data_IF_830760261198
#
_entry.id   IF_830760261198
#
_cell.length_a   1.000
_cell.length_b   1.000
_cell.length_c   1.000
_cell.angle_alpha   90.00
_cell.angle_beta   90.00
_cell.angle_gamma   90.00
#
_symmetry.space_group_name_H-M   'P 1'
#
loop_
_entity.id
_entity.type
_entity.pdbx_description
1 polymer ?
2 non-polymer ?
3 water ?
#
# COMPACT_ATOMS: atom_id res chain seq x y z
N UNK A 1 -8.95 -31.37 -15.10
CA UNK A 1 -9.05 -30.62 -13.82
C UNK A 1 -8.06 -29.46 -13.77
N UNK A 2 -6.91 -29.61 -14.42
CA UNK A 2 -5.90 -28.56 -14.45
C UNK A 2 -5.87 -27.87 -15.82
N UNK A 3 -6.05 -26.55 -15.82
CA UNK A 3 -6.06 -25.75 -17.04
C UNK A 3 -4.89 -24.78 -17.08
N UNK A 4 -4.39 -24.51 -18.28
CA UNK A 4 -3.30 -23.56 -18.47
C UNK A 4 -3.90 -22.41 -19.25
N UNK A 5 -4.12 -21.29 -18.58
CA UNK A 5 -4.76 -20.14 -19.19
C UNK A 5 -3.91 -18.88 -19.24
N UNK A 6 -3.92 -18.22 -20.39
CA UNK A 6 -3.18 -16.98 -20.55
C UNK A 6 -4.14 -15.82 -20.26
N UNK A 7 -3.72 -14.92 -19.38
CA UNK A 7 -4.53 -13.76 -19.03
C UNK A 7 -3.64 -12.54 -18.98
N UNK A 8 -4.26 -11.37 -18.87
CA UNK A 8 -3.54 -10.12 -18.77
C UNK A 8 -4.56 -9.14 -18.22
N UNK A 9 -4.08 -7.98 -17.77
CA UNK A 9 -4.97 -6.98 -17.20
C UNK A 9 -5.76 -6.23 -18.27
N UNK A 10 -6.92 -6.78 -18.64
CA UNK A 10 -7.79 -6.17 -19.63
C UNK A 10 -9.04 -5.65 -18.93
N UNK A 11 -8.89 -5.29 -17.66
CA UNK A 11 -9.96 -4.76 -16.86
C UNK A 11 -11.18 -5.65 -16.61
N UNK A 12 -10.99 -6.97 -16.64
CA UNK A 12 -12.12 -7.87 -16.35
C UNK A 12 -11.82 -8.52 -15.00
N UNK A 13 -12.86 -8.71 -14.20
CA UNK A 13 -12.75 -9.30 -12.87
C UNK A 13 -12.08 -10.67 -12.80
N UNK A 14 -12.49 -11.58 -13.69
CA UNK A 14 -11.93 -12.93 -13.70
C UNK A 14 -10.42 -12.90 -13.94
N UNK A 15 -9.98 -12.07 -14.88
CA UNK A 15 -8.56 -11.95 -15.20
C UNK A 15 -7.79 -11.36 -14.02
N UNK A 16 -8.38 -10.36 -13.37
CA UNK A 16 -7.75 -9.72 -12.23
C UNK A 16 -7.62 -10.73 -11.08
N UNK A 17 -8.61 -11.60 -10.94
CA UNK A 17 -8.61 -12.61 -9.89
C UNK A 17 -7.43 -13.57 -10.09
N UNK A 18 -7.19 -13.98 -11.33
CA UNK A 18 -6.09 -14.89 -11.64
C UNK A 18 -4.76 -14.17 -11.45
N UNK A 19 -4.66 -12.96 -12.00
CA UNK A 19 -3.45 -12.17 -11.89
C UNK A 19 -3.07 -11.98 -10.42
N UNK A 20 -4.07 -11.70 -9.59
CA UNK A 20 -3.83 -11.48 -8.17
C UNK A 20 -3.38 -12.74 -7.45
N UNK A 21 -4.00 -13.88 -7.75
CA UNK A 21 -3.60 -15.13 -7.11
C UNK A 21 -2.16 -15.45 -7.49
N UNK A 22 -1.80 -15.15 -8.74
CA UNK A 22 -0.46 -15.40 -9.25
C UNK A 22 0.54 -14.47 -8.56
N UNK A 23 0.21 -13.19 -8.50
CA UNK A 23 1.07 -12.19 -7.88
C UNK A 23 1.41 -12.59 -6.44
N UNK A 24 0.42 -13.12 -5.73
CA UNK A 24 0.62 -13.54 -4.35
C UNK A 24 1.66 -14.67 -4.26
N UNK A 25 1.65 -15.58 -5.23
CA UNK A 25 2.62 -16.67 -5.22
C UNK A 25 4.03 -16.08 -5.42
N UNK A 26 4.17 -15.23 -6.44
CA UNK A 26 5.45 -14.60 -6.73
C UNK A 26 5.97 -13.79 -5.54
N UNK A 27 5.09 -13.02 -4.92
CA UNK A 27 5.48 -12.20 -3.78
C UNK A 27 5.97 -13.06 -2.61
N UNK A 28 5.34 -14.20 -2.42
CA UNK A 28 5.73 -15.10 -1.34
C UNK A 28 7.05 -15.81 -1.65
N UNK A 29 7.27 -16.13 -2.92
CA UNK A 29 8.47 -16.85 -3.35
C UNK A 29 9.68 -15.96 -3.61
N UNK A 30 9.45 -14.67 -3.82
CA UNK A 30 10.54 -13.71 -4.06
C UNK A 30 10.40 -12.56 -3.06
N UNK A 31 10.44 -12.88 -1.76
CA UNK A 31 10.31 -11.90 -0.68
C UNK A 31 11.31 -10.75 -0.67
N UNK A 32 12.52 -11.01 -1.16
CA UNK A 32 13.57 -9.98 -1.20
C UNK A 32 13.34 -8.96 -2.32
N UNK A 33 12.36 -9.20 -3.18
CA UNK A 33 12.06 -8.26 -4.25
C UNK A 33 10.98 -7.32 -3.74
N UNK A 34 10.98 -6.07 -4.22
CA UNK A 34 9.94 -5.14 -3.74
C UNK A 34 8.57 -5.70 -4.16
N UNK A 35 7.68 -5.96 -3.20
CA UNK A 35 6.38 -6.51 -3.55
C UNK A 35 5.54 -5.64 -4.48
N UNK A 36 5.67 -4.32 -4.35
CA UNK A 36 4.89 -3.41 -5.21
C UNK A 36 5.41 -3.46 -6.65
N UNK A 37 6.69 -3.77 -6.80
CA UNK A 37 7.29 -3.87 -8.12
C UNK A 37 6.71 -5.11 -8.81
N UNK A 38 6.65 -6.22 -8.08
CA UNK A 38 6.10 -7.45 -8.61
C UNK A 38 4.65 -7.21 -9.05
N UNK A 39 3.86 -6.58 -8.19
CA UNK A 39 2.46 -6.28 -8.48
C UNK A 39 2.31 -5.45 -9.77
N UNK A 40 3.08 -4.37 -9.87
CA UNK A 40 3.03 -3.50 -11.04
C UNK A 40 3.26 -4.24 -12.35
N UNK A 41 4.25 -5.12 -12.38
CA UNK A 41 4.57 -5.89 -13.59
C UNK A 41 3.46 -6.88 -13.96
N UNK A 42 2.98 -7.63 -12.97
CA UNK A 42 1.91 -8.61 -13.20
C UNK A 42 0.62 -7.92 -13.71
N UNK A 43 0.31 -6.75 -13.16
CA UNK A 43 -0.90 -6.03 -13.54
C UNK A 43 -0.74 -5.16 -14.79
N UNK A 44 0.49 -5.03 -15.28
CA UNK A 44 0.75 -4.24 -16.48
C UNK A 44 0.11 -4.94 -17.68
N UNK A 45 -0.64 -4.20 -18.48
CA UNK A 45 -1.31 -4.82 -19.64
C UNK A 45 -0.36 -5.40 -20.69
N UNK A 46 0.83 -4.82 -20.82
CA UNK A 46 1.81 -5.30 -21.80
C UNK A 46 2.39 -6.64 -21.39
N UNK A 47 2.19 -7.01 -20.12
CA UNK A 47 2.68 -8.28 -19.60
C UNK A 47 1.56 -9.31 -19.62
N UNK A 48 1.87 -10.51 -20.12
CA UNK A 48 0.89 -11.59 -20.16
C UNK A 48 1.28 -12.63 -19.12
N UNK A 49 0.30 -13.39 -18.64
CA UNK A 49 0.56 -14.42 -17.64
C UNK A 49 -0.12 -15.75 -17.97
N UNK A 50 0.65 -16.82 -17.96
CA UNK A 50 0.07 -18.13 -18.17
C UNK A 50 -0.07 -18.69 -16.76
N UNK A 51 -1.29 -18.96 -16.35
CA UNK A 51 -1.52 -19.48 -15.01
C UNK A 51 -1.97 -20.93 -15.05
N UNK A 52 -1.54 -21.70 -14.06
CA UNK A 52 -1.94 -23.10 -13.94
C UNK A 52 -3.14 -22.98 -13.00
N UNK A 53 -4.30 -23.40 -13.47
CA UNK A 53 -5.53 -23.29 -12.70
C UNK A 53 -6.21 -24.63 -12.43
N UNK A 54 -6.67 -24.80 -11.20
CA UNK A 54 -7.38 -26.00 -10.78
C UNK A 54 -8.81 -25.49 -10.57
N UNK A 55 -9.78 -26.12 -11.22
CA UNK A 55 -11.18 -25.69 -11.11
C UNK A 55 -11.59 -25.55 -9.65
N UNK A 56 -12.42 -24.55 -9.33
CA UNK A 56 -12.99 -23.57 -10.28
C UNK A 56 -11.97 -22.53 -10.76
N UNK A 57 -11.38 -21.79 -9.84
CA UNK A 57 -10.39 -20.77 -10.19
C UNK A 57 -9.28 -20.70 -9.14
N UNK A 58 -8.64 -21.83 -8.89
CA UNK A 58 -7.55 -21.89 -7.92
C UNK A 58 -6.21 -21.85 -8.65
N UNK A 59 -5.47 -20.75 -8.47
CA UNK A 59 -4.18 -20.58 -9.10
C UNK A 59 -3.11 -21.37 -8.36
N UNK A 60 -2.53 -22.38 -9.02
CA UNK A 60 -1.49 -23.19 -8.39
C UNK A 60 -0.07 -22.84 -8.86
N UNK A 61 0.05 -21.89 -9.79
CA UNK A 61 1.35 -21.49 -10.26
C UNK A 61 1.22 -20.77 -11.58
N UNK A 62 2.35 -20.29 -12.13
CA UNK A 62 2.30 -19.59 -13.40
C UNK A 62 3.57 -18.86 -13.80
N UNK A 63 3.50 -18.23 -14.96
CA UNK A 63 4.62 -17.46 -15.50
C UNK A 63 4.10 -16.13 -16.04
N UNK A 64 4.77 -15.05 -15.66
CA UNK A 64 4.41 -13.73 -16.17
C UNK A 64 5.55 -13.40 -17.14
N UNK A 65 5.20 -13.04 -18.37
CA UNK A 65 6.21 -12.72 -19.35
C UNK A 65 5.88 -11.45 -20.15
N UNK A 66 6.91 -10.88 -20.75
CA UNK A 66 6.74 -9.68 -21.55
C UNK A 66 7.15 -10.02 -22.98
N UNK A 67 6.18 -10.15 -23.88
CA UNK A 67 6.52 -10.48 -25.27
C UNK A 67 6.90 -9.27 -26.11
N UNK A 68 7.91 -9.45 -26.98
CA UNK A 68 8.36 -8.42 -27.88
C UNK A 68 8.26 -9.11 -29.24
N UNK A 69 7.02 -9.30 -29.69
CA UNK A 69 6.74 -9.99 -30.95
C UNK A 69 7.59 -9.57 -32.14
N UNK A 70 7.79 -8.27 -32.30
CA UNK A 70 8.58 -7.76 -33.43
C UNK A 70 10.04 -8.20 -33.36
N UNK A 71 10.56 -8.39 -32.15
CA UNK A 71 11.95 -8.78 -31.96
C UNK A 71 12.10 -10.29 -31.78
N UNK A 72 10.98 -10.98 -31.91
CA UNK A 72 10.92 -12.44 -31.80
C UNK A 72 11.34 -13.07 -30.47
N UNK A 73 11.21 -12.35 -29.38
CA UNK A 73 11.57 -12.90 -28.08
C UNK A 73 10.68 -12.35 -26.97
N UNK A 74 10.68 -13.04 -25.84
CA UNK A 74 9.89 -12.62 -24.70
C UNK A 74 10.74 -12.76 -23.46
N UNK A 75 10.54 -11.86 -22.52
CA UNK A 75 11.26 -11.91 -21.26
C UNK A 75 10.39 -12.67 -20.28
N UNK A 76 10.93 -13.68 -19.64
CA UNK A 76 10.15 -14.39 -18.64
C UNK A 76 10.50 -13.66 -17.33
N UNK A 77 9.54 -12.88 -16.85
CA UNK A 77 9.72 -12.06 -15.65
C UNK A 77 9.59 -12.83 -14.33
N UNK A 78 8.53 -13.62 -14.19
CA UNK A 78 8.31 -14.38 -12.96
C UNK A 78 7.84 -15.79 -13.31
N UNK A 79 8.27 -16.76 -12.50
CA UNK A 79 7.89 -18.14 -12.70
C UNK A 79 7.89 -18.82 -11.34
N UNK A 80 6.82 -19.57 -11.04
CA UNK A 80 6.73 -20.28 -9.77
C UNK A 80 5.53 -21.20 -9.70
N UNK A 81 5.65 -22.25 -8.89
CA UNK A 81 4.57 -23.19 -8.65
C UNK A 81 4.31 -23.05 -7.15
N UNK A 82 3.03 -22.95 -6.75
CA UNK A 82 2.72 -22.79 -5.34
C UNK A 82 3.43 -23.87 -4.52
N UNK A 83 4.05 -23.47 -3.41
CA UNK A 83 4.75 -24.42 -2.56
C UNK A 83 3.81 -25.43 -1.92
N UNK A 84 2.50 -25.19 -2.01
CA UNK A 84 1.53 -26.13 -1.45
C UNK A 84 0.95 -26.99 -2.56
N UNK A 85 1.59 -26.95 -3.72
CA UNK A 85 1.17 -27.72 -4.88
C UNK A 85 2.40 -28.40 -5.46
N UNK A 86 3.06 -29.19 -4.64
CA UNK A 86 4.28 -29.86 -5.03
C UNK A 86 4.06 -31.18 -5.77
N UNK A 87 2.96 -31.27 -6.53
CA UNK A 87 2.69 -32.47 -7.30
C UNK A 87 3.64 -32.48 -8.49
N UNK A 88 4.33 -33.60 -8.68
CA UNK A 88 5.29 -33.73 -9.77
C UNK A 88 4.70 -33.35 -11.14
N UNK A 89 5.49 -32.60 -11.91
CA UNK A 89 5.05 -32.23 -13.25
C UNK A 89 4.57 -30.82 -13.53
N UNK A 90 4.01 -30.13 -12.54
CA UNK A 90 3.47 -28.79 -12.76
C UNK A 90 4.45 -27.79 -13.39
N UNK A 91 5.66 -27.70 -12.84
CA UNK A 91 6.65 -26.78 -13.37
C UNK A 91 6.98 -27.05 -14.82
N UNK A 92 7.23 -28.32 -15.13
CA UNK A 92 7.57 -28.72 -16.49
C UNK A 92 6.40 -28.53 -17.44
N UNK A 93 5.20 -28.96 -17.03
CA UNK A 93 4.03 -28.82 -17.89
C UNK A 93 3.69 -27.36 -18.15
N UNK A 94 3.91 -26.51 -17.15
CA UNK A 94 3.63 -25.09 -17.29
C UNK A 94 4.53 -24.52 -18.38
N UNK A 95 5.81 -24.85 -18.35
CA UNK A 95 6.73 -24.32 -19.35
C UNK A 95 6.40 -24.89 -20.72
N UNK A 96 6.06 -26.18 -20.75
CA UNK A 96 5.73 -26.83 -22.00
C UNK A 96 4.53 -26.14 -22.66
N UNK A 97 3.52 -25.86 -21.86
CA UNK A 97 2.33 -25.19 -22.37
C UNK A 97 2.62 -23.78 -22.86
N UNK A 98 3.48 -23.06 -22.15
CA UNK A 98 3.82 -21.70 -22.56
C UNK A 98 4.57 -21.70 -23.90
N UNK A 99 5.48 -22.66 -24.07
CA UNK A 99 6.25 -22.76 -25.31
C UNK A 99 5.28 -23.04 -26.47
N UNK A 100 4.39 -23.99 -26.27
CA UNK A 100 3.41 -24.35 -27.29
C UNK A 100 2.51 -23.16 -27.60
N UNK A 101 2.13 -22.41 -26.57
CA UNK A 101 1.27 -21.25 -26.75
C UNK A 101 1.93 -20.15 -27.57
N UNK A 102 3.12 -19.71 -27.17
CA UNK A 102 3.80 -18.64 -27.90
C UNK A 102 4.12 -19.04 -29.34
N UNK A 103 4.50 -20.30 -29.55
CA UNK A 103 4.84 -20.80 -30.87
C UNK A 103 3.61 -20.89 -31.81
N UNK A 104 2.42 -20.89 -31.22
CA UNK A 104 1.19 -21.01 -32.00
C UNK A 104 0.32 -19.76 -32.05
N UNK A 105 0.73 -18.71 -31.35
CA UNK A 105 -0.04 -17.46 -31.32
C UNK A 105 0.82 -16.23 -31.53
N UNK A 106 2.11 -16.44 -31.77
CA UNK A 106 3.02 -15.31 -31.95
C UNK A 106 4.27 -15.69 -32.74
N UNK A 107 5.13 -14.70 -32.94
CA UNK A 107 6.38 -14.88 -33.67
C UNK A 107 7.54 -14.99 -32.69
N UNK A 108 7.23 -15.25 -31.42
CA UNK A 108 8.23 -15.40 -30.38
C UNK A 108 8.95 -16.74 -30.57
N UNK A 109 10.28 -16.70 -30.65
CA UNK A 109 11.07 -17.91 -30.86
C UNK A 109 12.15 -18.07 -29.77
N UNK A 110 12.25 -17.09 -28.88
CA UNK A 110 13.25 -17.12 -27.81
C UNK A 110 12.72 -16.60 -26.48
N UNK A 111 13.23 -17.19 -25.40
CA UNK A 111 12.89 -16.75 -24.05
C UNK A 111 14.19 -16.28 -23.41
N UNK A 112 14.13 -15.16 -22.71
CA UNK A 112 15.28 -14.62 -21.98
C UNK A 112 14.77 -14.33 -20.56
N UNK A 113 15.59 -14.64 -19.57
CA UNK A 113 15.19 -14.39 -18.18
C UNK A 113 16.42 -14.20 -17.30
N UNK A 114 16.30 -13.29 -16.34
CA UNK A 114 17.37 -13.06 -15.38
C UNK A 114 16.93 -13.91 -14.21
N UNK A 115 17.33 -15.18 -14.25
CA UNK A 115 16.97 -16.16 -13.23
C UNK A 115 17.54 -15.89 -11.85
N UNK A 116 16.71 -16.08 -10.82
CA UNK A 116 17.19 -15.90 -9.46
C UNK A 116 17.96 -17.19 -9.19
N UNK A 117 18.89 -17.15 -8.23
CA UNK A 117 19.70 -18.32 -7.92
C UNK A 117 18.95 -19.65 -7.80
N UNK A 118 17.82 -19.63 -7.11
CA UNK A 118 17.05 -20.86 -6.90
C UNK A 118 16.21 -21.36 -8.07
N UNK A 119 16.19 -20.61 -9.17
CA UNK A 119 15.42 -21.03 -10.34
C UNK A 119 16.31 -21.55 -11.46
N UNK A 120 17.62 -21.32 -11.36
CA UNK A 120 18.55 -21.76 -12.38
C UNK A 120 18.42 -23.23 -12.74
N UNK A 121 18.35 -24.09 -11.72
CA UNK A 121 18.23 -25.52 -11.97
C UNK A 121 16.97 -25.90 -12.72
N UNK A 122 15.86 -25.27 -12.36
CA UNK A 122 14.60 -25.54 -13.03
C UNK A 122 14.68 -25.10 -14.48
N UNK A 123 15.17 -23.90 -14.71
CA UNK A 123 15.28 -23.38 -16.07
C UNK A 123 16.18 -24.24 -16.95
N UNK A 124 17.30 -24.72 -16.40
CA UNK A 124 18.18 -25.59 -17.17
C UNK A 124 17.41 -26.84 -17.61
N UNK A 125 16.60 -27.36 -16.69
CA UNK A 125 15.79 -28.53 -16.95
C UNK A 125 14.79 -28.28 -18.08
N UNK A 126 14.39 -27.01 -18.24
CA UNK A 126 13.46 -26.61 -19.28
C UNK A 126 14.19 -26.15 -20.56
N UNK A 127 15.47 -26.50 -20.66
CA UNK A 127 16.23 -26.16 -21.84
C UNK A 127 16.79 -24.76 -21.97
N UNK A 128 16.92 -24.05 -20.85
CA UNK A 128 17.48 -22.71 -20.87
C UNK A 128 18.99 -22.86 -20.62
N UNK A 129 19.79 -21.94 -21.14
CA UNK A 129 21.23 -21.99 -20.96
C UNK A 129 21.78 -20.64 -20.56
N UNK A 130 22.88 -20.65 -19.84
CA UNK A 130 23.54 -19.41 -19.43
C UNK A 130 24.31 -18.82 -20.61
N UNK A 131 24.57 -19.64 -21.64
CA UNK A 131 25.29 -19.16 -22.81
C UNK A 131 24.35 -18.38 -23.70
N UNK A 132 24.42 -17.06 -23.63
CA UNK A 132 23.55 -16.20 -24.42
C UNK A 132 24.06 -16.07 -25.84
N UNK A 133 23.24 -16.48 -26.80
CA UNK A 133 23.61 -16.41 -28.22
C UNK A 133 22.76 -15.41 -28.99
N UNK A 134 21.73 -14.88 -28.33
CA UNK A 134 20.87 -13.89 -28.94
C UNK A 134 21.65 -12.57 -28.86
N UNK A 135 21.94 -11.98 -30.01
CA UNK A 135 22.71 -10.74 -30.03
C UNK A 135 22.16 -9.66 -29.11
N UNK A 136 23.05 -9.03 -28.35
CA UNK A 136 22.69 -7.98 -27.40
C UNK A 136 21.87 -6.84 -28.00
N UNK A 137 22.02 -6.59 -29.29
CA UNK A 137 21.26 -5.50 -29.92
C UNK A 137 19.76 -5.80 -29.90
N UNK A 138 19.41 -7.08 -29.91
CA UNK A 138 18.01 -7.48 -29.92
C UNK A 138 17.28 -7.22 -28.59
N UNK A 139 17.93 -7.57 -27.48
CA UNK A 139 17.30 -7.42 -26.17
C UNK A 139 17.82 -6.32 -25.26
N UNK A 140 19.05 -5.85 -25.48
CA UNK A 140 19.62 -4.80 -24.63
C UNK A 140 18.71 -3.59 -24.56
N UNK A 141 18.43 -3.15 -23.34
CA UNK A 141 17.56 -2.00 -23.14
C UNK A 141 16.10 -2.38 -23.02
N UNK A 142 15.73 -3.54 -23.56
CA UNK A 142 14.35 -4.00 -23.53
C UNK A 142 14.05 -4.83 -22.29
N UNK A 143 15.08 -5.37 -21.67
CA UNK A 143 14.92 -6.16 -20.46
C UNK A 143 15.85 -5.58 -19.39
N UNK A 144 15.40 -5.62 -18.14
CA UNK A 144 16.18 -5.06 -17.03
C UNK A 144 16.57 -6.13 -16.02
N UNK A 145 17.60 -5.84 -15.23
CA UNK A 145 18.09 -6.78 -14.22
C UNK A 145 18.37 -6.07 -12.90
N UNK A 146 17.33 -5.67 -12.20
CA UNK A 146 17.50 -4.97 -10.93
C UNK A 146 17.90 -5.87 -9.77
N UNK A 147 17.62 -7.15 -9.89
CA UNK A 147 17.96 -8.09 -8.80
C UNK A 147 19.31 -8.78 -8.97
N UNK A 148 20.03 -8.47 -10.04
CA UNK A 148 21.32 -9.10 -10.24
C UNK A 148 21.22 -10.61 -10.39
N UNK A 149 20.34 -11.06 -11.28
CA UNK A 149 20.16 -12.49 -11.48
C UNK A 149 21.11 -13.01 -12.55
N UNK A 150 20.83 -14.21 -13.05
CA UNK A 150 21.65 -14.84 -14.08
C UNK A 150 20.88 -14.92 -15.39
N UNK A 151 21.32 -14.17 -16.39
CA UNK A 151 20.64 -14.21 -17.68
C UNK A 151 20.73 -15.61 -18.27
N UNK A 152 19.59 -16.13 -18.71
CA UNK A 152 19.50 -17.46 -19.32
C UNK A 152 18.63 -17.37 -20.56
N UNK A 153 18.93 -18.19 -21.56
CA UNK A 153 18.16 -18.16 -22.79
C UNK A 153 17.62 -19.50 -23.24
N UNK A 154 16.46 -19.47 -23.89
CA UNK A 154 15.87 -20.67 -24.45
C UNK A 154 15.56 -20.33 -25.90
N UNK A 155 16.05 -21.16 -26.82
CA UNK A 155 15.82 -20.95 -28.23
C UNK A 155 14.84 -22.01 -28.72
N UNK A 156 13.68 -21.58 -29.20
CA UNK A 156 12.67 -22.53 -29.66
C UNK A 156 12.50 -22.53 -31.19
N UNK A 157 11.71 -23.49 -31.69
CA UNK A 157 11.46 -23.64 -33.12
C UNK A 157 10.51 -22.56 -33.62
N UNK A 158 10.46 -22.35 -34.95
CA UNK A 158 9.58 -21.33 -35.54
C UNK A 158 8.08 -21.55 -35.37
N UNK A 159 7.33 -20.48 -35.63
CA UNK A 159 5.88 -20.47 -35.53
C UNK A 159 5.18 -21.64 -36.21
N UNK A 160 4.12 -22.11 -35.57
CA UNK A 160 3.34 -23.23 -36.08
C UNK A 160 2.02 -22.69 -36.64
N UNK A 161 1.03 -22.49 -35.79
CA UNK A 161 -0.26 -21.98 -36.26
C UNK A 161 -0.25 -20.50 -36.65
N UNK A 162 -0.95 -20.19 -37.73
CA UNK A 162 -1.13 -18.81 -38.17
C UNK A 162 -2.40 -18.68 -39.00
N UNK A 163 -3.29 -17.79 -38.57
CA UNK A 163 -4.54 -17.53 -39.28
C UNK A 163 -4.71 -16.03 -39.41
N UNK A 164 -4.62 -15.30 -38.30
CA UNK A 164 -4.71 -13.84 -38.33
C UNK A 164 -4.02 -13.19 -37.14
N UNK B 1 -11.06 34.06 29.19
CA UNK B 1 -12.00 34.23 28.04
C UNK B 1 -12.04 32.95 27.21
N UNK B 2 -10.93 32.65 26.54
CA UNK B 2 -10.84 31.44 25.72
C UNK B 2 -9.73 30.54 26.28
N UNK B 3 -10.07 29.30 26.58
CA UNK B 3 -9.10 28.37 27.14
C UNK B 3 -8.91 27.14 26.27
N UNK B 4 -7.68 26.64 26.25
CA UNK B 4 -7.31 25.43 25.50
C UNK B 4 -6.99 24.38 26.55
N UNK B 5 -7.94 23.47 26.75
CA UNK B 5 -7.78 22.43 27.77
C UNK B 5 -7.71 21.03 27.22
N UNK B 6 -6.79 20.26 27.76
CA UNK B 6 -6.64 18.88 27.34
C UNK B 6 -7.36 17.99 28.34
N UNK B 7 -8.26 17.17 27.82
CA UNK B 7 -9.03 16.26 28.67
C UNK B 7 -9.05 14.88 28.05
N UNK B 8 -9.60 13.94 28.81
CA UNK B 8 -9.75 12.57 28.36
C UNK B 8 -10.79 11.92 29.26
N UNK B 9 -11.30 10.76 28.85
CA UNK B 9 -12.31 10.07 29.62
C UNK B 9 -11.74 9.40 30.88
N UNK B 10 -11.65 10.18 31.96
CA UNK B 10 -11.13 9.68 33.22
C UNK B 10 -12.28 9.48 34.21
N UNK B 11 -13.47 9.30 33.65
CA UNK B 11 -14.68 9.05 34.43
C UNK B 11 -15.18 10.18 35.32
N UNK B 12 -14.90 11.42 34.95
CA UNK B 12 -15.40 12.54 35.72
C UNK B 12 -16.48 13.21 34.87
N UNK B 13 -17.42 13.89 35.52
CA UNK B 13 -18.51 14.56 34.81
C UNK B 13 -18.03 15.75 34.00
N UNK B 14 -17.14 16.55 34.57
CA UNK B 14 -16.63 17.73 33.87
C UNK B 14 -15.95 17.34 32.56
N UNK B 15 -15.11 16.31 32.61
CA UNK B 15 -14.41 15.88 31.41
C UNK B 15 -15.36 15.32 30.37
N UNK B 16 -16.35 14.55 30.81
CA UNK B 16 -17.33 13.97 29.89
C UNK B 16 -18.14 15.08 29.23
N UNK B 17 -18.32 16.19 29.95
CA UNK B 17 -19.07 17.32 29.42
C UNK B 17 -18.31 17.92 28.24
N UNK B 18 -17.02 18.14 28.42
CA UNK B 18 -16.18 18.71 27.38
C UNK B 18 -16.13 17.73 26.19
N UNK B 19 -15.82 16.48 26.47
CA UNK B 19 -15.73 15.45 25.42
C UNK B 19 -17.03 15.31 24.61
N UNK B 20 -18.17 15.38 25.29
CA UNK B 20 -19.45 15.25 24.60
C UNK B 20 -19.68 16.45 23.69
N UNK B 21 -19.40 17.65 24.20
CA UNK B 21 -19.57 18.85 23.41
C UNK B 21 -18.70 18.78 22.15
N UNK B 22 -17.49 18.26 22.31
CA UNK B 22 -16.55 18.12 21.21
C UNK B 22 -17.06 17.10 20.20
N UNK B 23 -17.44 15.93 20.69
CA UNK B 23 -17.96 14.86 19.84
C UNK B 23 -19.10 15.36 18.96
N UNK B 24 -19.97 16.19 19.54
CA UNK B 24 -21.10 16.73 18.81
C UNK B 24 -20.68 17.60 17.63
N UNK B 25 -19.58 18.34 17.77
CA UNK B 25 -19.10 19.18 16.66
C UNK B 25 -18.61 18.25 15.54
N UNK B 26 -17.79 17.27 15.92
CA UNK B 26 -17.25 16.31 14.97
C UNK B 26 -18.35 15.56 14.21
N UNK B 27 -19.37 15.09 14.94
CA UNK B 27 -20.48 14.37 14.32
C UNK B 27 -21.17 15.23 13.27
N UNK B 28 -21.36 16.49 13.60
CA UNK B 28 -22.01 17.44 12.71
C UNK B 28 -21.15 17.72 11.46
N UNK B 29 -19.83 17.71 11.64
CA UNK B 29 -18.91 18.01 10.54
C UNK B 29 -18.45 16.84 9.69
N UNK B 30 -18.66 15.62 10.19
CA UNK B 30 -18.26 14.41 9.49
C UNK B 30 -19.48 13.49 9.40
N UNK B 31 -20.57 13.96 8.74
CA UNK B 31 -21.80 13.17 8.62
C UNK B 31 -21.65 11.80 7.97
N UNK B 32 -20.66 11.63 7.11
CA UNK B 32 -20.44 10.35 6.45
C UNK B 32 -19.91 9.28 7.38
N UNK B 33 -19.43 9.69 8.55
CA UNK B 33 -18.90 8.74 9.52
C UNK B 33 -19.91 8.49 10.65
N UNK B 34 -20.16 7.20 10.95
CA UNK B 34 -21.11 6.85 12.01
C UNK B 34 -20.83 7.59 13.31
N UNK B 35 -21.80 8.34 13.79
CA UNK B 35 -21.65 9.11 15.02
C UNK B 35 -21.23 8.26 16.22
N UNK B 36 -21.59 6.98 16.23
CA UNK B 36 -21.26 6.11 17.35
C UNK B 36 -19.77 5.81 17.41
N UNK B 37 -19.13 5.74 16.25
CA UNK B 37 -17.70 5.46 16.19
C UNK B 37 -16.92 6.74 16.46
N UNK B 38 -17.52 7.87 16.15
CA UNK B 38 -16.86 9.14 16.41
C UNK B 38 -16.85 9.27 17.94
N UNK B 39 -17.97 8.94 18.56
CA UNK B 39 -18.10 9.00 20.02
C UNK B 39 -17.15 8.02 20.70
N UNK B 40 -17.08 6.80 20.17
CA UNK B 40 -16.19 5.79 20.76
C UNK B 40 -14.74 6.26 20.79
N UNK B 41 -14.29 6.86 19.68
CA UNK B 41 -12.92 7.35 19.58
C UNK B 41 -12.66 8.50 20.54
N UNK B 42 -13.60 9.44 20.59
CA UNK B 42 -13.47 10.59 21.48
C UNK B 42 -13.48 10.19 22.96
N UNK B 43 -14.32 9.23 23.32
CA UNK B 43 -14.46 8.78 24.71
C UNK B 43 -13.46 7.70 25.11
N UNK B 44 -12.66 7.23 24.17
CA UNK B 44 -11.67 6.20 24.46
C UNK B 44 -10.60 6.78 25.39
N UNK B 45 -10.32 6.08 26.49
CA UNK B 45 -9.34 6.56 27.46
C UNK B 45 -7.96 6.89 26.89
N UNK B 46 -7.47 6.05 25.98
CA UNK B 46 -6.15 6.27 25.37
C UNK B 46 -6.11 7.50 24.48
N UNK B 47 -7.28 8.00 24.09
CA UNK B 47 -7.37 9.17 23.23
C UNK B 47 -7.48 10.43 24.07
N UNK B 48 -6.75 11.46 23.69
CA UNK B 48 -6.80 12.73 24.40
C UNK B 48 -7.42 13.78 23.49
N UNK B 49 -8.03 14.79 24.08
CA UNK B 49 -8.65 15.86 23.32
C UNK B 49 -8.28 17.22 23.85
N UNK B 50 -7.90 18.13 22.96
CA UNK B 50 -7.64 19.48 23.38
C UNK B 50 -8.87 20.24 22.92
N UNK B 51 -9.59 20.84 23.85
CA UNK B 51 -10.78 21.59 23.52
C UNK B 51 -10.55 23.08 23.66
N UNK B 52 -11.23 23.84 22.81
CA UNK B 52 -11.17 25.30 22.87
C UNK B 52 -12.44 25.60 23.64
N UNK B 53 -12.29 26.20 24.81
CA UNK B 53 -13.46 26.48 25.66
C UNK B 53 -13.67 27.96 25.93
N UNK B 54 -14.94 28.34 25.94
CA UNK B 54 -15.35 29.70 26.23
C UNK B 54 -16.13 29.57 27.53
N UNK B 55 -15.87 30.46 28.49
CA UNK B 55 -16.55 30.44 29.78
C UNK B 55 -18.06 30.42 29.60
N UNK B 56 -18.78 29.66 30.44
CA UNK B 56 -18.23 28.83 31.52
C UNK B 56 -17.60 27.52 31.02
N UNK B 57 -18.36 26.76 30.25
CA UNK B 57 -17.86 25.49 29.71
C UNK B 57 -18.41 25.23 28.30
N UNK B 58 -18.32 26.23 27.43
CA UNK B 58 -18.81 26.11 26.07
C UNK B 58 -17.68 25.65 25.16
N UNK B 59 -17.83 24.46 24.57
CA UNK B 59 -16.82 23.91 23.66
C UNK B 59 -17.04 24.52 22.29
N UNK B 60 -16.03 25.22 21.78
CA UNK B 60 -16.16 25.84 20.47
C UNK B 60 -15.34 25.15 19.38
N UNK B 61 -14.61 24.11 19.75
CA UNK B 61 -13.82 23.37 18.79
C UNK B 61 -12.77 22.53 19.49
N UNK B 62 -12.00 21.77 18.73
CA UNK B 62 -10.98 20.95 19.34
C UNK B 62 -10.36 19.87 18.48
N UNK B 63 -9.38 19.18 19.05
CA UNK B 63 -8.69 18.10 18.36
C UNK B 63 -8.67 16.87 19.25
N UNK B 64 -8.98 15.72 18.67
CA UNK B 64 -8.92 14.48 19.41
C UNK B 64 -7.73 13.74 18.80
N UNK B 65 -6.79 13.30 19.63
CA UNK B 65 -5.63 12.59 19.10
C UNK B 65 -5.27 11.36 19.91
N UNK B 66 -4.52 10.45 19.29
CA UNK B 66 -4.09 9.23 19.94
C UNK B 66 -2.57 9.32 20.05
N UNK B 67 -2.05 9.49 21.27
CA UNK B 67 -0.60 9.58 21.45
C UNK B 67 0.12 8.23 21.42
N UNK B 68 1.27 8.21 20.75
CA UNK B 68 2.10 7.02 20.67
C UNK B 68 3.47 7.51 21.13
N UNK B 69 3.55 7.88 22.41
CA UNK B 69 4.77 8.41 23.00
C UNK B 69 6.05 7.64 22.72
N UNK B 70 6.01 6.31 22.87
CA UNK B 70 7.18 5.47 22.65
C UNK B 70 7.68 5.62 21.21
N UNK B 71 6.75 5.84 20.29
CA UNK B 71 7.08 5.97 18.87
C UNK B 71 7.27 7.42 18.42
N UNK B 72 7.16 8.34 19.37
CA UNK B 72 7.35 9.77 19.16
C UNK B 72 6.40 10.50 18.23
N UNK B 73 5.18 9.99 18.08
CA UNK B 73 4.21 10.64 17.23
C UNK B 73 2.80 10.47 17.78
N UNK B 74 1.87 11.25 17.25
CA UNK B 74 0.48 11.16 17.67
C UNK B 74 -0.37 11.22 16.42
N UNK B 75 -1.45 10.45 16.42
CA UNK B 75 -2.37 10.44 15.30
C UNK B 75 -3.47 11.45 15.59
N UNK B 76 -3.67 12.43 14.71
CA UNK B 76 -4.74 13.39 14.93
C UNK B 76 -5.98 12.77 14.29
N UNK B 77 -6.91 12.31 15.13
CA UNK B 77 -8.12 11.65 14.67
C UNK B 77 -9.20 12.61 14.15
N UNK B 78 -9.52 13.63 14.94
CA UNK B 78 -10.53 14.62 14.56
C UNK B 78 -10.04 16.03 14.89
N UNK B 79 -10.41 16.99 14.06
CA UNK B 79 -10.05 18.38 14.26
C UNK B 79 -11.19 19.20 13.67
N UNK B 80 -11.68 20.17 14.41
CA UNK B 80 -12.77 21.00 13.92
C UNK B 80 -13.04 22.17 14.83
N UNK B 81 -13.66 23.20 14.27
CA UNK B 81 -14.06 24.38 15.01
C UNK B 81 -15.55 24.47 14.70
N UNK B 82 -16.38 24.68 15.73
CA UNK B 82 -17.83 24.77 15.52
C UNK B 82 -18.17 25.79 14.43
N UNK B 83 -19.04 25.42 13.50
CA UNK B 83 -19.40 26.30 12.41
C UNK B 83 -20.12 27.57 12.87
N UNK B 84 -20.49 27.61 14.15
CA UNK B 84 -21.15 28.79 14.71
C UNK B 84 -20.18 29.62 15.55
N UNK B 85 -18.89 29.26 15.48
CA UNK B 85 -17.85 29.96 16.22
C UNK B 85 -16.75 30.35 15.22
N UNK B 86 -17.15 31.07 14.18
CA UNK B 86 -16.23 31.47 13.13
C UNK B 86 -15.35 32.69 13.39
N UNK B 87 -14.99 32.94 14.65
CA UNK B 87 -14.14 34.08 14.94
C UNK B 87 -12.71 33.75 14.47
N UNK B 88 -12.10 34.69 13.76
CA UNK B 88 -10.76 34.52 13.20
C UNK B 88 -9.69 34.05 14.19
N UNK B 89 -8.96 33.01 13.81
CA UNK B 89 -7.87 32.52 14.64
C UNK B 89 -8.03 31.25 15.44
N UNK B 90 -9.26 30.83 15.73
CA UNK B 90 -9.47 29.63 16.53
C UNK B 90 -8.74 28.41 16.02
N UNK B 91 -8.86 28.15 14.71
CA UNK B 91 -8.22 27.00 14.11
C UNK B 91 -6.70 26.97 14.23
N UNK B 92 -6.06 28.10 13.96
CA UNK B 92 -4.61 28.16 14.04
C UNK B 92 -4.13 28.09 15.49
N UNK B 93 -4.79 28.85 16.36
CA UNK B 93 -4.41 28.88 17.76
C UNK B 93 -4.57 27.50 18.41
N UNK B 94 -5.61 26.77 18.01
CA UNK B 94 -5.84 25.43 18.54
C UNK B 94 -4.67 24.51 18.19
N UNK B 95 -4.23 24.53 16.93
CA UNK B 95 -3.11 23.69 16.52
C UNK B 95 -1.82 24.14 17.21
N UNK B 96 -1.64 25.46 17.30
CA UNK B 96 -0.44 26.02 17.94
C UNK B 96 -0.36 25.57 19.39
N UNK B 97 -1.50 25.65 20.08
CA UNK B 97 -1.56 25.24 21.48
C UNK B 97 -1.32 23.75 21.64
N UNK B 98 -1.87 22.94 20.73
CA UNK B 98 -1.66 21.50 20.82
C UNK B 98 -0.19 21.17 20.61
N UNK B 99 0.42 21.83 19.63
CA UNK B 99 1.84 21.61 19.34
C UNK B 99 2.70 21.95 20.56
N UNK B 100 2.40 23.08 21.20
CA UNK B 100 3.15 23.49 22.37
C UNK B 100 2.95 22.49 23.50
N UNK B 101 1.72 22.01 23.65
CA UNK B 101 1.37 21.06 24.68
C UNK B 101 2.13 19.74 24.57
N UNK B 102 2.07 19.10 23.41
CA UNK B 102 2.78 17.82 23.25
C UNK B 102 4.29 18.01 23.38
N UNK B 103 4.80 19.16 22.94
CA UNK B 103 6.22 19.43 23.01
C UNK B 103 6.72 19.60 24.47
N UNK B 104 5.83 19.99 25.37
CA UNK B 104 6.23 20.19 26.76
C UNK B 104 5.72 19.15 27.74
N UNK B 105 5.03 18.12 27.26
CA UNK B 105 4.47 17.09 28.14
C UNK B 105 4.68 15.67 27.63
N UNK B 106 5.38 15.52 26.52
CA UNK B 106 5.57 14.20 25.95
C UNK B 106 6.75 14.19 25.00
N UNK B 107 6.96 13.02 24.39
CA UNK B 107 8.05 12.83 23.44
C UNK B 107 7.52 12.84 22.00
N UNK B 108 6.32 13.37 21.81
CA UNK B 108 5.72 13.46 20.49
C UNK B 108 6.38 14.58 19.70
N UNK B 109 6.90 14.23 18.52
CA UNK B 109 7.61 15.17 17.66
C UNK B 109 7.01 15.18 16.26
N UNK B 110 5.96 14.38 16.05
CA UNK B 110 5.31 14.28 14.74
C UNK B 110 3.82 14.07 14.88
N UNK B 111 3.07 14.61 13.92
CA UNK B 111 1.63 14.42 13.88
C UNK B 111 1.36 13.72 12.54
N UNK B 112 0.46 12.74 12.56
CA UNK B 112 0.05 12.05 11.34
C UNK B 112 -1.47 12.11 11.35
N UNK B 113 -2.07 12.35 10.19
CA UNK B 113 -3.53 12.42 10.10
C UNK B 113 -4.02 12.07 8.69
N UNK B 114 -5.17 11.40 8.63
CA UNK B 114 -5.79 11.05 7.36
C UNK B 114 -6.84 12.14 7.19
N UNK B 115 -6.41 13.27 6.63
CA UNK B 115 -7.29 14.41 6.45
C UNK B 115 -8.42 14.15 5.46
N UNK B 116 -9.63 14.59 5.81
CA UNK B 116 -10.75 14.43 4.90
C UNK B 116 -10.46 15.52 3.86
N UNK B 117 -11.07 15.39 2.68
CA UNK B 117 -10.85 16.36 1.61
C UNK B 117 -10.92 17.83 2.01
N UNK B 118 -11.99 18.21 2.71
CA UNK B 118 -12.15 19.60 3.10
C UNK B 118 -11.24 20.13 4.21
N UNK B 119 -10.43 19.25 4.80
CA UNK B 119 -9.51 19.66 5.86
C UNK B 119 -8.08 19.86 5.36
N UNK B 120 -7.77 19.31 4.19
CA UNK B 120 -6.41 19.41 3.64
C UNK B 120 -5.82 20.82 3.67
N UNK B 121 -6.59 21.80 3.19
CA UNK B 121 -6.11 23.18 3.15
C UNK B 121 -5.71 23.72 4.52
N UNK B 122 -6.54 23.47 5.52
CA UNK B 122 -6.25 23.91 6.88
C UNK B 122 -4.96 23.27 7.38
N UNK B 123 -4.82 21.96 7.18
CA UNK B 123 -3.63 21.24 7.64
C UNK B 123 -2.35 21.76 6.97
N UNK B 124 -2.41 22.00 5.66
CA UNK B 124 -1.24 22.53 4.95
C UNK B 124 -0.84 23.86 5.60
N UNK B 125 -1.85 24.66 5.95
CA UNK B 125 -1.61 25.95 6.58
C UNK B 125 -0.95 25.79 7.95
N UNK B 126 -1.15 24.64 8.60
CA UNK B 126 -0.56 24.36 9.91
C UNK B 126 0.76 23.61 9.75
N UNK B 127 1.33 23.63 8.56
CA UNK B 127 2.60 22.97 8.33
C UNK B 127 2.58 21.48 8.06
N UNK B 128 1.41 20.94 7.73
CA UNK B 128 1.29 19.51 7.44
C UNK B 128 1.58 19.32 5.94
N UNK B 129 2.09 18.14 5.58
CA UNK B 129 2.41 17.86 4.19
C UNK B 129 1.98 16.47 3.77
N UNK B 130 1.66 16.31 2.49
CA UNK B 130 1.26 15.01 1.98
C UNK B 130 2.50 14.11 1.81
N UNK B 131 3.68 14.73 1.73
CA UNK B 131 4.93 13.99 1.57
C UNK B 131 5.29 13.37 2.92
N UNK B 132 4.99 12.09 3.07
CA UNK B 132 5.25 11.38 4.31
C UNK B 132 6.72 10.95 4.35
N UNK B 133 7.44 11.37 5.40
CA UNK B 133 8.85 11.06 5.56
C UNK B 133 9.14 10.18 6.77
N UNK B 134 8.08 9.77 7.45
CA UNK B 134 8.19 8.89 8.61
C UNK B 134 8.06 7.46 8.08
N UNK B 135 9.07 6.62 8.32
CA UNK B 135 9.02 5.24 7.83
C UNK B 135 7.75 4.51 8.23
N UNK B 136 7.20 3.72 7.32
CA UNK B 136 5.98 2.97 7.57
C UNK B 136 6.04 2.12 8.84
N UNK B 137 7.22 1.58 9.13
CA UNK B 137 7.40 0.73 10.31
C UNK B 137 7.00 1.43 11.61
N UNK B 138 7.06 2.76 11.61
CA UNK B 138 6.70 3.53 12.79
C UNK B 138 5.20 3.67 13.00
N UNK B 139 4.47 3.92 11.92
CA UNK B 139 3.03 4.15 12.01
C UNK B 139 2.11 3.11 11.40
N UNK B 140 2.56 2.38 10.40
CA UNK B 140 1.72 1.38 9.77
C UNK B 140 1.26 0.36 10.81
N UNK B 141 -0.06 0.15 10.90
CA UNK B 141 -0.60 -0.78 11.86
C UNK B 141 -1.07 -0.09 13.13
N UNK B 142 -0.65 1.16 13.34
CA UNK B 142 -1.01 1.91 14.53
C UNK B 142 -2.10 2.95 14.27
N UNK B 143 -1.97 3.68 13.16
CA UNK B 143 -2.95 4.69 12.82
C UNK B 143 -4.05 4.03 11.99
N UNK B 144 -5.25 4.61 12.05
CA UNK B 144 -6.40 4.06 11.33
C UNK B 144 -6.97 4.99 10.28
N UNK B 145 -7.30 4.44 9.12
CA UNK B 145 -7.87 5.20 8.02
C UNK B 145 -9.32 4.72 7.79
N UNK B 146 -10.25 5.26 8.57
CA UNK B 146 -11.64 4.84 8.46
C UNK B 146 -12.43 5.34 7.25
N UNK B 147 -12.20 6.58 6.87
CA UNK B 147 -12.93 7.15 5.74
C UNK B 147 -12.13 7.35 4.46
N UNK B 148 -10.98 6.70 4.34
CA UNK B 148 -10.17 6.86 3.15
C UNK B 148 -9.74 8.30 2.91
N UNK B 149 -9.00 8.85 3.86
CA UNK B 149 -8.54 10.23 3.74
C UNK B 149 -7.16 10.32 3.14
N UNK B 150 -6.58 11.51 3.20
CA UNK B 150 -5.25 11.76 2.68
C UNK B 150 -4.26 11.85 3.83
N UNK B 151 -3.31 10.92 3.89
CA UNK B 151 -2.32 10.96 4.96
C UNK B 151 -1.47 12.22 4.82
N UNK B 152 -1.29 12.92 5.93
CA UNK B 152 -0.49 14.14 5.97
C UNK B 152 0.36 14.11 7.22
N UNK B 153 1.55 14.69 7.13
CA UNK B 153 2.48 14.68 8.24
C UNK B 153 2.94 16.07 8.67
N UNK B 154 3.16 16.23 9.97
CA UNK B 154 3.70 17.48 10.52
C UNK B 154 4.91 17.06 11.35
N UNK B 155 6.04 17.73 11.15
CA UNK B 155 7.27 17.42 11.88
C UNK B 155 7.62 18.62 12.75
N UNK B 156 7.59 18.42 14.07
CA UNK B 156 7.87 19.49 15.01
C UNK B 156 9.22 19.35 15.70
N UNK B 157 9.61 20.39 16.43
CA UNK B 157 10.88 20.40 17.17
C UNK B 157 10.84 19.50 18.41
N UNK B 158 12.01 19.05 18.89
CA UNK B 158 12.11 18.18 20.06
C UNK B 158 11.56 18.74 21.37
N UNK B 159 11.32 17.83 22.32
CA UNK B 159 10.77 18.18 23.63
C UNK B 159 11.48 19.34 24.34
N UNK B 160 10.69 20.15 25.03
CA UNK B 160 11.23 21.26 25.77
C UNK B 160 11.19 20.85 27.25
N UNK B 161 10.07 21.11 27.93
CA UNK B 161 9.93 20.75 29.34
C UNK B 161 9.94 19.26 29.67
N UNK B 162 10.68 18.91 30.72
CA UNK B 162 10.71 17.54 31.20
C UNK B 162 11.03 17.54 32.69
N UNK B 163 10.17 16.89 33.46
CA UNK B 163 10.34 16.78 34.90
C UNK B 163 10.13 15.33 35.28
N UNK B 164 8.96 14.77 34.94
CA UNK B 164 8.67 13.38 35.25
C UNK B 164 7.66 12.75 34.28
#
# INVERSE_FOLDING_TARGET
>A
KIEFRVVNNDNTKENMMVLTGLKNIFQKQLPKMPKEYIARLVYDRSHLSMAVIRKPLTVVGGITYRPFDKREFAEIVFCAISSTEQVRGYGAHLMNHLKDYVRNTSNIKYFLTYADNYAIGYFKKQGFTKEITLDKSIWMGYIKDYEGGTLMQCSMLPRIRYLD
>B
KIEFRVVNNDNTKENMMVLTGLKNIFQKQLPKMPKEYIARLVYDRSHLSMAVIRKPLTVVGGITYRPFDKREFAEIVFCAISSTEQVRGYGAHLMNHLKDYVRNTSNIKYFLTYADNYAIGYFKKQGFTKEITLDKSIWMGYIKDYEGGTLMQCSMLPRIRYLD
#
